data_IF_859571659124
#
_entry.id   IF_859571659124
#
_cell.length_a   1.000
_cell.length_b   1.000
_cell.length_c   1.000
_cell.angle_alpha   90.00
_cell.angle_beta   90.00
_cell.angle_gamma   90.00
#
_symmetry.space_group_name_H-M   'P 1'
#
loop_
_entity.id
_entity.type
_entity.pdbx_description
1 polymer ?
#
# COMPACT_ATOMS: atom_id res chain seq x y z
N UNK A 1 18.94 -11.88 -16.19
CA UNK A 1 17.90 -11.14 -16.00
C UNK A 1 17.39 -11.13 -14.68
N UNK A 2 17.86 -9.87 -13.88
CA UNK A 2 17.52 -9.95 -12.47
C UNK A 2 16.59 -8.71 -12.23
N UNK A 3 15.35 -9.27 -11.93
CA UNK A 3 14.19 -8.40 -11.51
C UNK A 3 15.14 -7.50 -10.27
N UNK A 4 15.12 -5.88 -10.54
CA UNK A 4 15.45 -5.34 -10.04
C UNK A 4 14.25 -5.17 -8.73
N UNK A 5 15.00 -5.66 -7.50
CA UNK A 5 14.07 -6.18 -6.61
C UNK A 5 13.89 -4.66 -6.03
N UNK A 6 12.53 -4.38 -5.71
CA UNK A 6 11.89 -3.02 -5.03
C UNK A 6 12.49 -2.10 -4.58
N UNK A 7 13.70 -1.60 -4.54
CA UNK A 7 14.60 -0.72 -4.03
C UNK A 7 12.78 0.32 -3.07
N UNK A 8 12.83 0.02 -1.97
CA UNK A 8 11.89 1.07 -1.61
C UNK A 8 12.69 1.72 -0.54
N UNK A 9 12.83 2.87 -1.50
CA UNK A 9 13.66 4.10 -0.57
C UNK A 9 12.74 4.80 -0.04
N UNK A 10 11.23 5.18 -0.13
CA UNK A 10 10.67 5.20 0.53
C UNK A 10 9.21 4.56 0.78
N UNK A 11 8.49 5.45 2.09
CA UNK A 11 7.39 4.89 2.51
C UNK A 11 6.14 4.84 0.90
N UNK A 12 6.01 5.67 0.35
CA UNK A 12 5.46 6.13 -0.92
C UNK A 12 5.86 5.01 -2.46
N UNK A 13 6.95 4.02 -2.07
CA UNK A 13 7.29 3.24 -3.15
C UNK A 13 6.62 1.62 -2.31
N UNK A 14 6.79 1.15 -1.25
CA UNK A 14 6.16 0.46 -0.33
C UNK A 14 4.62 0.40 -0.32
N UNK A 15 3.95 1.71 -0.48
CA UNK A 15 2.96 2.05 -0.44
C UNK A 15 2.17 1.94 -2.19
N UNK A 16 3.05 1.73 -2.90
CA UNK A 16 2.46 2.05 -4.15
C UNK A 16 2.62 0.38 -4.48
N UNK A 17 3.82 -0.55 -4.49
CA UNK A 17 4.18 -2.27 -4.44
C UNK A 17 2.80 -2.81 -3.83
N UNK A 18 2.00 -2.38 -2.61
CA UNK A 18 1.26 -2.79 -2.13
C UNK A 18 0.12 -2.97 -2.85
N UNK A 19 -0.25 -1.49 -3.32
CA UNK A 19 -1.52 -1.20 -4.62
C UNK A 19 -1.47 -2.11 -5.25
N UNK A 20 -0.61 -2.01 -5.93
CA UNK A 20 -0.32 -3.00 -7.23
C UNK A 20 -0.20 -4.23 -7.06
N UNK A 21 0.39 -5.32 -6.11
CA UNK A 21 0.11 -6.30 -5.88
C UNK A 21 -1.22 -6.52 -5.19
N UNK A 22 -1.74 -6.10 -4.31
CA UNK A 22 -3.30 -5.93 -4.14
C UNK A 22 -4.21 -6.41 -4.82
N UNK A 23 -4.15 -5.40 -6.42
CA UNK A 23 -4.90 -5.48 -7.57
C UNK A 23 -4.21 -6.56 -8.38
N UNK A 24 -3.03 -7.28 -8.16
CA UNK A 24 -2.75 -8.50 -8.95
C UNK A 24 -3.52 -9.59 -8.43
N UNK A 25 -3.77 -9.58 -7.04
CA UNK A 25 -4.16 -10.87 -6.44
C UNK A 25 -5.73 -10.52 -6.35
N UNK A 26 -6.67 -9.30 -6.58
CA UNK A 26 -7.92 -9.11 -6.31
C UNK A 26 -8.31 -8.08 -7.48
N UNK A 27 -8.58 -8.69 -8.78
CA UNK A 27 -8.92 -8.35 -9.83
C UNK A 27 -10.11 -7.81 -9.93
N UNK A 28 -10.87 -8.93 -8.81
CA UNK A 28 -12.49 -8.24 -8.53
C UNK A 28 -12.77 -7.17 -7.85
N UNK A 29 -11.89 -6.78 -7.33
CA UNK A 29 -12.24 -5.23 -6.76
C UNK A 29 -11.85 -4.12 -7.36
N UNK A 30 -11.42 -4.20 -8.56
CA UNK A 30 -11.57 -3.28 -9.23
C UNK A 30 -12.68 -2.97 -10.37
N UNK A 31 -13.67 -2.16 -10.12
CA UNK A 31 -14.81 -1.43 -10.44
C UNK A 31 -14.99 -1.60 -12.00
N UNK A 32 -15.94 -0.82 -12.31
CA UNK A 32 -16.15 -0.77 -14.05
C UNK A 32 -15.63 0.58 -14.33
N UNK A 33 -14.93 1.35 -13.72
CA UNK A 33 -14.83 2.53 -14.06
C UNK A 33 -12.73 1.98 -14.07
N UNK A 34 -12.77 1.29 -13.56
CA UNK A 34 -11.51 1.52 -13.26
C UNK A 34 -10.50 1.46 -11.76
N UNK A 35 -11.63 1.90 -10.96
CA UNK A 35 -11.20 2.40 -9.33
C UNK A 35 -11.38 1.04 -8.63
N UNK A 36 -10.37 0.87 -7.53
CA UNK A 36 -10.70 -0.29 -6.65
C UNK A 36 -10.35 0.15 -5.02
N UNK A 37 -12.21 0.53 -4.79
CA UNK A 37 -12.63 1.43 -3.60
C UNK A 37 -11.81 0.61 -2.45
N UNK A 38 -11.66 -0.71 -2.59
CA UNK A 38 -11.26 -1.66 -1.24
C UNK A 38 -9.45 -1.19 -1.30
N UNK A 39 -9.17 -0.73 -2.47
CA UNK A 39 -7.53 -0.76 -2.57
C UNK A 39 -7.46 0.87 -1.80
N UNK A 40 -8.61 1.51 -2.12
CA UNK A 40 -8.17 2.79 -1.50
C UNK A 40 -8.12 2.91 0.32
N UNK A 41 -9.31 1.78 0.58
CA UNK A 41 -9.73 2.17 1.88
C UNK A 41 -8.34 1.25 2.95
N UNK A 42 -7.76 0.13 1.96
CA UNK A 42 -6.60 -0.40 2.05
C UNK A 42 -5.46 0.76 2.59
N UNK A 43 -5.41 1.63 1.47
CA UNK A 43 -4.36 2.25 1.80
C UNK A 43 -4.23 3.56 2.82
N UNK A 44 -5.82 4.37 3.07
CA UNK A 44 -5.63 4.90 3.98
C UNK A 44 -5.71 4.20 5.25
N UNK A 45 -6.00 3.39 5.92
CA UNK A 45 -6.06 2.44 6.84
C UNK A 45 -4.58 1.67 7.33
N UNK A 46 -3.64 1.55 6.11
CA UNK A 46 -2.40 1.38 6.56
C UNK A 46 -1.26 2.74 7.07
N UNK A 47 -1.55 4.33 6.07
CA UNK A 47 -1.73 5.45 6.49
C UNK A 47 -1.85 5.45 8.22
N UNK A 48 -3.08 5.38 8.58
CA UNK A 48 -3.41 5.56 9.74
C UNK A 48 -2.55 4.24 10.46
N UNK A 49 -2.42 3.06 10.53
CA UNK A 49 -1.91 2.16 11.34
C UNK A 49 0.14 2.88 11.59
N UNK A 50 0.15 3.58 10.43
CA UNK A 50 1.64 3.92 10.45
C UNK A 50 2.01 5.34 11.37
N UNK A 51 0.94 5.97 11.10
CA UNK A 51 0.48 7.12 11.90
C UNK A 51 0.66 6.61 13.26
N UNK A 52 0.22 5.52 13.91
CA UNK A 52 -0.34 5.14 15.13
C UNK A 52 1.25 4.47 15.67
N UNK A 53 1.85 3.83 14.57
CA UNK A 53 3.35 2.73 15.06
C UNK A 53 4.64 4.07 15.18
N UNK A 54 4.46 5.18 14.46
CA UNK A 54 5.08 6.27 14.45
C UNK A 54 4.50 7.24 16.26
N UNK A 55 3.44 7.70 15.84
CA UNK A 55 3.27 8.02 17.26
C UNK A 55 3.45 7.19 18.71
N UNK A 56 3.53 5.64 18.60
CA UNK A 56 3.91 4.83 19.98
C UNK A 56 5.18 5.17 20.22
N UNK A 57 5.94 5.07 18.80
CA UNK A 57 7.90 5.02 18.99
C UNK A 57 8.38 6.73 19.33
N UNK A 58 7.48 7.82 18.98
CA UNK A 58 7.60 8.62 20.07
C UNK A 58 7.66 8.90 21.69
N UNK A 59 7.13 8.05 22.00
CA UNK A 59 6.85 7.83 23.56
C UNK A 59 8.01 6.40 24.11
N UNK A 60 8.84 6.24 23.82
CA UNK A 60 10.06 5.29 24.26
C UNK A 60 11.11 6.17 24.52
#
# INVERSE_FOLDING_TARGET
>A
MITPGIDIRSYADLQKQLHNDLLVQHPEWIDSDGNCPTCDEYDRRLAQLISMFEAAHQHA
#
